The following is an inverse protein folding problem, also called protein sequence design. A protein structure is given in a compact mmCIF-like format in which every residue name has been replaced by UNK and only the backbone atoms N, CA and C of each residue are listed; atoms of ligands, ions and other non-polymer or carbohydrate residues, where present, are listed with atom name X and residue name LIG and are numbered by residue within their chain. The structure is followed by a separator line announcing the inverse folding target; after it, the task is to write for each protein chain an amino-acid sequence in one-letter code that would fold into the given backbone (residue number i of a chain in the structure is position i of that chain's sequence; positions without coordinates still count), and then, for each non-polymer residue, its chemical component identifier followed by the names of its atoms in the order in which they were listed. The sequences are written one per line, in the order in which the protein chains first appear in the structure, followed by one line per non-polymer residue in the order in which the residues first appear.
data_IF_201980425669
#
_entry.id   IF_201980425669
#
_cell.length_a   1.000
_cell.length_b   1.000
_cell.length_c   1.000
_cell.angle_alpha   90.00
_cell.angle_beta   90.00
_cell.angle_gamma   90.00
#
_symmetry.space_group_name_H-M   'P 1'
#
loop_
_entity.id
_entity.type
_entity.pdbx_description
1 polymer ?
#
# COMPACT_ATOMS: atom_id res chain seq x y z
N UNK A 1 -5.54 -0.95 25.67
CA UNK A 1 -5.50 -0.32 24.08
C UNK A 1 -6.00 -1.30 23.09
N UNK A 2 -7.51 -0.51 22.24
CA UNK A 2 -7.83 -1.42 21.58
C UNK A 2 -6.81 -1.74 20.09
N UNK A 3 -6.50 -2.63 19.60
CA UNK A 3 -6.24 -3.20 18.76
C UNK A 3 -6.03 -2.41 17.62
N UNK A 4 -4.87 -1.98 16.71
CA UNK A 4 -5.31 -1.52 15.49
C UNK A 4 -6.22 -2.76 14.27
N UNK A 5 -7.11 -2.18 13.77
CA UNK A 5 -7.55 -1.89 12.68
C UNK A 5 -7.45 -2.16 11.30
N UNK A 6 -7.02 -2.98 10.64
CA UNK A 6 -6.88 -3.51 9.07
C UNK A 6 -7.89 -4.29 8.27
N UNK A 7 -8.00 -2.68 7.27
CA UNK A 7 -8.96 -3.34 6.37
C UNK A 7 -7.73 -4.03 4.93
N UNK A 8 -8.18 -5.33 4.71
CA UNK A 8 -7.34 -6.18 3.44
C UNK A 8 -8.49 -6.82 2.59
N UNK A 9 -7.73 -6.11 1.42
CA UNK A 9 -9.03 -6.14 0.11
C UNK A 9 -7.84 -7.09 -1.28
N UNK A 10 -8.46 -8.57 -0.77
CA UNK A 10 -7.15 -9.19 -1.84
C UNK A 10 -8.46 -10.47 -2.37
N UNK A 11 -8.85 -10.35 -3.62
CA UNK A 11 -9.37 -11.22 -4.30
C UNK A 11 -8.87 -12.83 -4.25
N UNK A 12 -7.75 -13.39 -4.18
CA UNK A 12 -6.99 -14.27 -3.52
C UNK A 12 -6.84 -14.90 -1.83
N UNK A 13 -8.12 -15.67 -2.10
CA UNK A 13 -8.13 -16.07 -0.79
C UNK A 13 -7.18 -16.80 0.36
N UNK A 14 -5.99 -17.72 -0.43
CA UNK A 14 -4.91 -18.27 0.23
C UNK A 14 -4.38 -16.82 0.68
N UNK A 15 -3.66 -15.95 -0.50
CA UNK A 15 -3.13 -14.15 0.04
C UNK A 15 -3.58 -13.56 1.47
N UNK A 16 -4.76 -13.33 1.12
CA UNK A 16 -5.48 -13.06 1.87
C UNK A 16 -5.46 -13.63 3.59
N UNK A 17 -5.55 -14.67 3.31
CA UNK A 17 -5.59 -15.72 4.86
C UNK A 17 -3.92 -15.38 5.55
N UNK A 18 -3.35 -15.45 4.86
CA UNK A 18 -2.18 -15.86 5.03
C UNK A 18 -1.30 -14.86 5.90
N UNK A 19 -1.59 -13.21 4.79
CA UNK A 19 -1.53 -11.79 5.34
C UNK A 19 -2.14 -12.00 6.37
N UNK A 20 -3.83 -12.08 6.60
CA UNK A 20 -4.64 -11.89 7.45
C UNK A 20 -3.87 -12.58 9.32
N UNK A 21 -3.40 -13.88 9.09
CA UNK A 21 -2.93 -14.77 9.82
C UNK A 21 -1.69 -14.06 10.68
N UNK A 22 -0.33 -13.63 9.40
CA UNK A 22 0.89 -13.22 10.04
C UNK A 22 0.23 -11.82 10.77
N UNK A 23 -0.18 -11.17 10.36
CA UNK A 23 -1.13 -9.48 11.21
C UNK A 23 -1.86 -10.01 12.53
N UNK A 24 -2.43 -10.82 12.42
CA UNK A 24 -3.10 -11.70 13.50
C UNK A 24 -2.06 -12.11 14.75
N UNK A 25 -0.98 -12.53 14.80
CA UNK A 25 0.19 -13.05 15.57
C UNK A 25 0.96 -11.64 16.20
N UNK A 26 1.06 -10.27 15.37
CA UNK A 26 1.03 -8.85 15.88
C UNK A 26 -0.07 -8.39 16.49
N UNK A 27 -1.26 -8.59 16.99
CA UNK A 27 -1.97 -8.23 17.93
C UNK A 27 -3.07 -7.14 17.26
N UNK A 28 -3.27 -7.79 15.62
CA UNK A 28 -3.79 -6.34 15.09
C UNK A 28 -5.02 -7.39 14.49
N UNK A 29 -5.98 -6.11 14.43
CA UNK A 29 -7.67 -7.05 14.27
C UNK A 29 -7.39 -6.92 12.68
N UNK A 30 -8.16 -8.29 11.84
CA UNK A 30 -7.71 -7.91 10.25
C UNK A 30 -9.53 -7.78 9.89
N UNK A 31 -9.84 -7.11 8.58
CA UNK A 31 -11.46 -7.52 8.02
C UNK A 31 -10.73 -7.75 6.31
N UNK A 32 -11.25 -8.97 5.80
CA UNK A 32 -10.89 -9.20 4.70
C UNK A 32 -12.10 -9.15 3.53
N UNK A 33 -11.99 -8.44 2.71
CA UNK A 33 -13.15 -8.50 1.81
C UNK A 33 -12.18 -9.13 0.22
N UNK A 34 -12.92 -8.95 -1.16
CA UNK A 34 -12.66 -9.89 -1.90
C UNK A 34 -12.84 -8.46 -2.88
N UNK A 35 -13.50 -7.41 -3.43
CA UNK A 35 -13.90 -7.04 -4.15
C UNK A 35 -13.92 -5.10 -3.56
N UNK A 36 -14.46 -4.31 -4.40
CA UNK A 36 -14.51 -2.73 -4.30
C UNK A 36 -15.59 -2.73 -3.68
N UNK A 37 -17.41 -3.61 -3.57
CA UNK A 37 -17.79 -3.31 -3.29
C UNK A 37 -17.81 -3.55 -1.80
N UNK A 38 -17.23 -4.49 -1.60
CA UNK A 38 -17.44 -4.87 -0.27
C UNK A 38 -16.19 -4.10 0.33
N UNK A 39 -15.19 -3.72 -0.24
CA UNK A 39 -14.50 -2.54 1.01
C UNK A 39 -15.08 -1.07 0.91
N UNK A 40 -15.66 -0.77 0.11
CA UNK A 40 -16.53 0.12 0.25
C UNK A 40 -17.81 0.34 1.40
N UNK A 41 -18.45 -1.14 1.40
CA UNK A 41 -19.20 -0.80 2.73
C UNK A 41 -18.80 -1.66 3.81
N UNK A 42 -17.43 -1.61 4.11
CA UNK A 42 -16.86 -1.74 4.96
C UNK A 42 -16.04 -0.17 5.64
N UNK A 43 -15.64 0.55 5.29
CA UNK A 43 -15.37 1.68 4.79
C UNK A 43 -16.46 2.77 5.38
N UNK A 44 -17.85 2.70 4.78
CA UNK A 44 -18.78 3.28 5.32
C UNK A 44 -19.39 2.68 6.79
N UNK A 45 -19.00 1.72 7.14
CA UNK A 45 -19.58 1.35 8.27
C UNK A 45 -18.52 1.04 9.72
N UNK A 46 -17.13 1.58 9.27
CA UNK A 46 -16.13 1.05 10.20
C UNK A 46 -15.27 1.98 10.03
N UNK A 47 -14.02 2.43 10.96
CA UNK A 47 -13.12 2.77 11.03
C UNK A 47 -11.74 2.03 11.16
N UNK A 48 -11.19 2.42 9.85
CA UNK A 48 -9.38 1.26 9.82
C UNK A 48 -8.39 2.22 10.30
N UNK A 49 -7.09 1.71 10.81
CA UNK A 49 -6.11 2.36 11.14
C UNK A 49 -5.13 2.19 9.55
N UNK A 50 -5.27 1.16 9.33
CA UNK A 50 -4.46 1.13 7.41
C UNK A 50 -5.41 0.45 6.36
N UNK A 51 -5.71 0.45 5.39
CA UNK A 51 -5.94 -0.42 4.35
C UNK A 51 -4.56 -1.21 3.87
N UNK A 52 -4.79 -2.46 3.44
CA UNK A 52 -3.72 -3.29 2.50
C UNK A 52 -4.90 -3.33 1.11
N UNK A 53 -4.21 -3.15 0.19
CA UNK A 53 -5.24 -3.41 -1.02
C UNK A 53 -4.56 -4.46 -2.38
N UNK A 54 -5.04 -5.83 -2.81
CA UNK A 54 -4.47 -5.33 -4.79
C UNK A 54 -5.35 -4.49 -5.10
N UNK A 55 -4.13 -4.21 -6.45
CA UNK A 55 -4.56 -3.23 -7.76
C UNK A 55 -5.41 -3.88 -8.52
N UNK A 56 -5.05 -5.41 -8.76
CA UNK A 56 -6.01 -6.44 -9.76
C UNK A 56 -7.35 -7.19 -8.95
N UNK A 57 -8.05 -6.44 -8.63
CA UNK A 57 -9.27 -7.22 -8.36
C UNK A 57 -9.98 -7.95 -9.45
N UNK A 58 -10.91 -8.77 -9.39
CA UNK A 58 -11.24 -9.40 -10.50
C UNK A 58 -12.88 -8.77 -10.78
N UNK A 59 -13.18 -7.65 -10.57
CA UNK A 59 -14.61 -7.01 -10.65
C UNK A 59 -14.26 -5.43 -11.16
N UNK A 60 -13.16 -4.49 -11.10
CA UNK A 60 -12.58 -3.70 -11.29
C UNK A 60 -10.93 -3.09 -11.08
N UNK A 61 -10.47 -2.08 -12.02
CA UNK A 61 -8.73 -1.50 -11.61
C UNK A 61 -9.41 -1.14 -10.31
N UNK A 62 -8.42 -1.49 -9.23
CA UNK A 62 -8.26 -1.10 -7.86
C UNK A 62 -7.70 0.04 -7.67
N UNK A 63 -6.57 0.45 -8.46
CA UNK A 63 -6.01 1.73 -8.44
C UNK A 63 -7.27 3.40 -9.10
N UNK A 64 -7.80 2.50 -9.97
CA UNK A 64 -8.55 3.76 -10.21
C UNK A 64 -9.70 4.10 -9.09
N UNK A 65 -10.40 3.24 -8.58
CA UNK A 65 -11.16 3.47 -7.25
C UNK A 65 -10.81 3.54 -6.00
N UNK A 66 -9.59 3.38 -5.85
CA UNK A 66 -9.00 3.88 -4.60
C UNK A 66 -8.63 5.64 -4.30
N UNK A 67 -8.45 6.16 -5.29
CA UNK A 67 -8.64 7.90 -4.94
C UNK A 67 -9.69 7.69 -4.45
N UNK A 68 -10.61 7.63 -4.91
CA UNK A 68 -12.19 7.63 -4.26
C UNK A 68 -12.31 7.07 -2.83
N UNK A 69 -11.71 6.32 -2.50
CA UNK A 69 -11.59 5.94 -1.24
C UNK A 69 -10.56 6.20 -0.06
N UNK A 70 -9.59 6.52 -1.02
CA UNK A 70 -8.86 7.92 0.19
C UNK A 70 -9.32 8.77 0.39
N UNK A 71 -9.94 9.84 -0.50
CA UNK A 71 -10.58 11.31 0.05
C UNK A 71 -11.90 10.99 0.91
N UNK A 72 -12.65 9.70 0.79
CA UNK A 72 -13.16 9.67 2.33
C UNK A 72 -12.57 9.74 3.42
N UNK A 73 -11.34 9.08 3.06
CA UNK A 73 -10.32 8.26 4.95
C UNK A 73 -9.21 9.00 4.42
N UNK A 74 -8.77 10.69 4.18
CA UNK A 74 -7.63 11.35 4.17
C UNK A 74 -6.39 10.80 4.86
N UNK A 75 -7.11 10.50 5.96
CA UNK A 75 -5.65 9.60 7.49
C UNK A 75 -5.37 8.72 7.67
N UNK A 76 -5.94 7.75 6.11
CA UNK A 76 -5.82 6.27 6.49
C UNK A 76 -4.85 5.88 5.58
N UNK A 77 -3.72 5.36 6.18
CA UNK A 77 -2.36 5.12 5.18
C UNK A 77 -2.94 3.77 4.33
N UNK A 78 -2.44 3.83 3.00
CA UNK A 78 -3.18 2.77 2.34
C UNK A 78 -1.51 2.15 1.61
N UNK A 79 -1.39 0.51 1.74
CA UNK A 79 -0.22 -0.28 1.07
C UNK A 79 -0.67 -0.96 -0.26
N UNK A 80 -0.05 -0.93 -1.18
CA UNK A 80 -0.46 -1.26 -1.80
C UNK A 80 0.02 -2.37 -2.35
N UNK A 81 -0.59 -4.13 -2.67
CA UNK A 81 -0.08 -4.90 -2.78
C UNK A 81 -0.54 -5.64 -4.46
N UNK A 82 0.70 -5.69 -5.80
CA UNK A 82 0.34 -6.04 -6.14
C UNK A 82 0.97 -7.28 -7.63
N UNK A 83 0.52 -7.88 -8.43
CA UNK A 83 1.19 -8.64 -9.33
C UNK A 83 2.03 -7.82 -10.36
N UNK A 84 1.68 -6.75 -10.74
CA UNK A 84 1.81 -5.91 -11.63
C UNK A 84 3.32 -5.18 -11.54
N UNK A 85 4.15 -5.89 -11.70
CA UNK A 85 5.74 -5.44 -11.29
C UNK A 85 6.38 -4.46 -12.39
N UNK A 86 5.76 -3.37 -12.76
CA UNK A 86 6.34 -2.47 -13.50
C UNK A 86 6.00 -0.88 -12.58
N UNK A 87 7.50 -0.11 -13.42
CA UNK A 87 7.03 0.94 -13.12
C UNK A 87 6.22 2.05 -12.75
N UNK A 88 5.19 1.77 -14.37
CA UNK A 88 4.01 2.40 -14.00
C UNK A 88 3.08 2.21 -12.74
N UNK A 89 3.20 1.28 -12.56
CA UNK A 89 1.70 0.97 -11.44
C UNK A 89 2.65 1.08 -9.66
N UNK A 90 3.97 1.36 -10.08
CA UNK A 90 4.28 1.84 -8.43
C UNK A 90 4.30 3.06 -8.98
N UNK A 91 4.82 4.15 -9.97
CA UNK A 91 4.40 5.20 -10.31
C UNK A 91 2.84 5.58 -9.81
N UNK A 92 1.95 5.06 -10.32
CA UNK A 92 0.67 5.31 -10.28
C UNK A 92 0.09 5.37 -8.60
N UNK A 93 0.80 4.21 -8.26
CA UNK A 93 0.76 3.99 -6.45
C UNK A 93 0.98 5.46 -5.93
N UNK A 94 2.27 6.02 -6.00
CA UNK A 94 2.67 6.92 -5.77
C UNK A 94 2.18 8.43 -5.79
N UNK A 95 1.39 8.75 -7.04
CA UNK A 95 0.49 9.74 -7.64
C UNK A 95 -0.86 9.54 -6.41
N UNK A 96 -1.32 8.39 -6.58
CA UNK A 96 -2.55 8.51 -5.34
C UNK A 96 -1.94 8.45 -3.98
N UNK A 97 -1.07 8.73 -3.22
CA UNK A 97 -0.59 9.15 -2.23
C UNK A 97 -0.59 8.03 -1.01
N UNK A 98 -0.11 6.84 -2.10
CA UNK A 98 -0.01 5.44 -1.25
C UNK A 98 0.85 5.14 -0.18
N UNK A 99 0.97 5.03 1.41
CA UNK A 99 2.07 4.99 2.33
C UNK A 99 3.18 4.16 1.56
N UNK A 100 2.87 3.09 0.71
CA UNK A 100 3.77 1.71 0.87
C UNK A 100 3.35 1.17 -0.83
N UNK A 101 4.55 0.70 -1.41
CA UNK A 101 3.67 -0.48 -2.35
C UNK A 101 4.53 -1.96 -2.20
N UNK A 102 3.83 -2.87 -2.76
CA UNK A 102 4.29 -4.54 -2.41
C UNK A 102 4.25 -5.03 -3.90
N UNK A 103 5.40 -5.08 -4.18
CA UNK A 103 5.36 -6.11 -5.59
C UNK A 103 4.98 -7.82 -4.97
N UNK A 104 4.21 -8.46 -5.79
CA UNK A 104 4.12 -9.75 -5.50
C UNK A 104 5.01 -10.66 -6.36
N UNK A 105 6.05 -11.41 -5.50
CA UNK A 105 5.99 -12.13 -4.15
C UNK A 105 6.57 -11.23 -3.38
N UNK A 106 5.97 -11.06 -2.83
CA UNK A 106 7.11 -10.10 -1.26
C UNK A 106 7.05 -10.87 0.28
N UNK A 107 7.86 -10.26 0.80
CA UNK A 107 8.13 -11.18 2.22
C UNK A 107 7.30 -10.55 3.21
N UNK A 108 6.44 -11.59 3.96
CA UNK A 108 5.48 -11.30 4.66
C UNK A 108 6.49 -10.55 6.16
N UNK A 109 7.17 -10.33 6.22
CA UNK A 109 7.55 -10.17 7.52
C UNK A 109 7.89 -7.93 6.92
N UNK A 110 8.59 -8.06 5.79
CA UNK A 110 8.46 -6.82 5.26
C UNK A 110 7.32 -6.20 5.14
N UNK A 111 6.08 -6.78 4.89
CA UNK A 111 4.89 -6.54 4.89
C UNK A 111 4.40 -5.93 5.84
N UNK A 112 4.52 -6.78 6.99
CA UNK A 112 3.91 -6.64 8.55
C UNK A 112 5.10 -5.15 9.29
N UNK A 113 6.34 -5.03 9.25
CA UNK A 113 7.02 -3.62 9.54
C UNK A 113 6.31 -2.65 8.90
N UNK A 114 5.58 -2.69 7.33
CA UNK A 114 5.42 -1.83 6.30
C UNK A 114 3.94 -1.10 7.35
N UNK A 115 3.56 -2.39 7.36
CA UNK A 115 1.80 -2.35 8.21
C UNK A 115 2.57 -1.44 9.86
N UNK A 116 2.71 -1.99 10.59
CA UNK A 116 3.58 -1.12 12.05
C UNK A 116 3.88 0.12 11.41
N UNK A 117 4.72 -0.04 10.61
CA UNK A 117 4.84 1.73 10.54
C UNK A 117 3.88 2.85 10.14
N UNK A 118 3.35 2.16 9.13
CA UNK A 118 2.14 3.03 8.19
C UNK A 118 1.22 3.43 9.96
N UNK A 119 0.74 2.37 10.65
CA UNK A 119 0.21 2.83 11.81
C UNK A 119 0.50 4.01 12.77
N UNK A 120 1.91 3.47 13.35
CA UNK A 120 2.40 4.88 13.88
C UNK A 120 2.49 5.95 13.22
N UNK A 121 2.97 5.89 11.67
CA UNK A 121 3.09 7.66 11.04
C UNK A 121 1.20 8.34 11.04
N UNK A 122 0.29 7.29 11.22
CA UNK A 122 -0.98 7.88 11.43
C UNK A 122 -1.35 8.44 12.64
N UNK A 123 -0.95 8.28 13.59
CA UNK A 123 -0.81 8.67 15.42
C UNK A 123 0.11 9.52 15.36
N UNK A 124 1.43 9.64 14.43
CA UNK A 124 2.45 10.88 14.05
C UNK A 124 1.55 12.07 13.80
N UNK A 125 1.30 11.29 12.24
CA UNK A 125 0.60 12.64 11.86
C UNK A 125 -0.33 13.84 12.04
N UNK A 126 -1.32 13.33 13.09
CA UNK A 126 -1.96 14.16 14.12
C UNK A 126 -1.25 15.65 14.38
N UNK A 127 0.09 15.55 13.96
CA UNK A 127 1.34 16.42 14.46
C UNK A 127 1.63 17.36 13.28
N UNK A 128 1.51 17.41 11.96
CA UNK A 128 2.36 18.05 11.10
C UNK A 128 1.84 17.91 9.42
N UNK A 129 1.45 18.70 8.92
CA UNK A 129 1.14 19.23 7.37
C UNK A 129 2.35 19.27 6.39
N UNK A 130 3.46 18.71 5.83
CA UNK A 130 3.48 19.21 4.64
C UNK A 130 3.36 18.34 3.63
N UNK A 131 3.28 19.39 2.28
CA UNK A 131 2.80 19.31 0.50
C UNK A 131 3.30 18.48 -0.03
N UNK A 132 2.76 17.99 -1.11
CA UNK A 132 2.77 17.53 -2.66
C UNK A 132 3.43 17.93 -3.62
N UNK A 133 4.18 17.15 -4.45
CA UNK A 133 4.83 17.45 -5.59
C UNK A 133 4.56 16.45 -6.75
N UNK A 134 4.24 16.74 -8.06
CA UNK A 134 3.94 15.88 -9.51
C UNK A 134 5.24 15.58 -10.22
N UNK A 135 5.06 14.61 -11.01
CA UNK A 135 5.16 14.20 -12.28
C UNK A 135 6.54 14.01 -12.77
N UNK A 136 7.14 12.93 -13.10
CA UNK A 136 7.99 12.94 -14.09
C UNK A 136 8.17 11.27 -14.46
N UNK A 137 7.82 10.98 -16.31
CA UNK A 137 7.51 9.96 -17.07
C UNK A 137 9.60 9.63 -17.12
N UNK A 138 9.83 8.14 -16.18
CA UNK A 138 11.34 6.99 -16.24
C UNK A 138 11.11 6.50 -16.95
N UNK A 139 11.12 6.02 -17.74
CA UNK A 139 11.14 4.18 -18.54
C UNK A 139 12.34 3.12 -18.04
N UNK A 140 11.67 2.52 -16.88
CA UNK A 140 12.81 1.28 -15.94
C UNK A 140 11.83 0.60 -16.52
N UNK A 141 12.83 -0.81 -16.83
CA UNK A 141 12.28 -2.17 -17.25
C UNK A 141 12.89 -3.33 -16.48
N UNK A 142 12.29 -4.32 -16.35
CA UNK A 142 12.83 -5.15 -15.53
C UNK A 142 12.15 -6.20 -14.53
N UNK A 143 12.15 -7.59 -14.44
CA UNK A 143 11.31 -8.04 -13.21
C UNK A 143 12.06 -9.24 -12.61
N UNK A 144 12.99 -8.50 -12.40
CA UNK A 144 13.74 -9.51 -11.63
C UNK A 144 13.69 -8.96 -10.39
N UNK A 145 13.75 -9.77 -8.99
CA UNK A 145 13.41 -9.33 -7.04
C UNK A 145 14.19 -8.51 -7.26
N UNK A 146 15.61 -7.96 -7.74
CA UNK A 146 16.27 -7.03 -7.44
C UNK A 146 15.81 -5.35 -8.15
N UNK A 147 15.03 -5.75 -8.92
CA UNK A 147 14.45 -4.50 -9.68
C UNK A 147 13.20 -4.16 -8.87
N UNK A 148 11.99 -5.27 -8.78
CA UNK A 148 11.42 -5.07 -7.89
C UNK A 148 11.50 -4.12 -6.39
N UNK A 149 12.99 -4.40 -5.71
CA UNK A 149 13.27 -3.80 -4.45
C UNK A 149 13.91 -2.43 -5.42
N UNK A 150 14.31 -1.98 -6.28
CA UNK A 150 14.49 -0.59 -7.19
C UNK A 150 13.07 0.11 -7.27
N UNK A 151 12.01 -0.49 -7.73
CA UNK A 151 10.79 -0.07 -7.96
C UNK A 151 10.29 0.50 -6.69
N UNK A 152 10.70 -0.17 -5.54
CA UNK A 152 9.68 0.08 -4.20
C UNK A 152 10.50 1.17 -3.47
N UNK A 153 12.36 1.46 -3.71
CA UNK A 153 13.14 1.97 -3.55
C UNK A 153 12.29 3.53 -4.19
N UNK A 154 12.48 3.15 -5.16
CA UNK A 154 12.06 4.81 -6.44
C UNK A 154 10.55 5.28 -5.94
N UNK A 155 9.67 4.73 -5.82
CA UNK A 155 8.35 4.93 -4.93
C UNK A 155 8.21 5.73 -3.53
N UNK A 156 9.53 5.53 -2.99
CA UNK A 156 9.82 5.72 -1.67
C UNK A 156 10.33 7.28 -1.85
N UNK A 157 11.53 7.36 -2.80
CA UNK A 157 12.69 8.75 -3.18
C UNK A 157 11.49 9.55 -4.28
N UNK A 158 10.76 9.15 -4.68
CA UNK A 158 9.37 10.12 -5.56
C UNK A 158 9.40 11.29 -4.79
N UNK A 159 8.89 11.32 -3.54
CA UNK A 159 8.13 12.10 -2.45
C UNK A 159 9.03 12.97 -1.24
N UNK A 160 10.54 12.65 -1.68
CA UNK A 160 11.00 13.55 -1.03
C UNK A 160 12.26 14.56 -1.50
N UNK A 161 12.82 15.22 -1.16
CA UNK A 161 14.02 15.81 -2.28
C UNK A 161 15.62 15.40 -1.41
N UNK A 162 15.57 14.20 -1.95
CA UNK A 162 16.78 13.48 -1.45
C UNK A 162 17.48 12.93 -2.63
N UNK A 163 18.89 13.54 -2.61
CA UNK A 163 19.85 13.26 -3.44
C UNK A 163 20.24 12.12 -3.22
N UNK A 164 19.89 11.16 -4.37
CA UNK A 164 20.13 9.82 -4.75
C UNK A 164 21.49 9.50 -5.56
N UNK A 165 22.35 8.50 -5.08
CA UNK A 165 23.67 8.03 -5.91
C UNK A 165 22.76 6.65 -6.22
N UNK A 166 23.30 6.34 -7.39
CA UNK A 166 22.94 5.16 -8.25
C UNK A 166 24.22 4.63 -8.37
N UNK A 167 24.76 3.62 -8.24
CA UNK A 167 26.20 3.02 -8.45
C UNK A 167 25.80 1.72 -9.16
N UNK A 168 26.64 1.14 -10.08
CA UNK A 168 26.67 -0.06 -10.60
C UNK A 168 27.69 -0.42 -11.13
N UNK A 169 28.11 -2.01 -10.96
CA UNK A 169 28.89 -2.21 -12.63
C UNK A 169 28.89 -2.28 -13.59
#
# INVERSE_FOLDING_TARGET
MTPPRILIVEDDASIGLVVSAALQAENIETFLCDSVAARDTLLANGHFDLMLTDVLLKDSDGLATLKEAMERSPDMPVIIMSAQNTLETAVRASEIDAFEYFPKPFDLNDLVLAVKQGIERRHSAAQDPFESLTEANLPMIGRSAAMQDVYRMVARLWRNDLSVLISGE
#
